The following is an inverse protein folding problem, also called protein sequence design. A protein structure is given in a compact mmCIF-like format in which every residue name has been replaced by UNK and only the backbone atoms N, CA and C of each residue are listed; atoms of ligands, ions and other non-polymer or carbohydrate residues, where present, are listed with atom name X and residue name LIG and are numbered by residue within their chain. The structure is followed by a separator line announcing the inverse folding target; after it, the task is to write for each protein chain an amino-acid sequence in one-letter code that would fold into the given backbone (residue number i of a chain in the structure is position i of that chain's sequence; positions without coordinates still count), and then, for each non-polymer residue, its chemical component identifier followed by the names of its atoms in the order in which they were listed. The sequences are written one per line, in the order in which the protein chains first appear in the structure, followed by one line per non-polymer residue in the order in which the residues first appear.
data_IF_439107504078
#
_entry.id   IF_439107504078
#
_cell.length_a   1.000
_cell.length_b   1.000
_cell.length_c   1.000
_cell.angle_alpha   90.00
_cell.angle_beta   90.00
_cell.angle_gamma   90.00
#
_symmetry.space_group_name_H-M   'P 1'
#
loop_
_entity.id
_entity.type
_entity.pdbx_description
1 polymer ?
#
# COMPACT_ATOMS: atom_id res chain seq x y z
N UNK A 1 34.47 -19.76 -3.02
CA UNK A 1 34.19 -18.27 -3.81
C UNK A 1 34.77 -17.03 -3.13
N UNK A 2 35.72 -16.04 -3.11
CA UNK A 2 36.25 -15.48 -1.94
C UNK A 2 35.35 -14.06 -2.04
N UNK A 3 35.57 -13.19 -0.62
CA UNK A 3 34.71 -12.97 -0.07
C UNK A 3 34.47 -11.55 -0.84
N UNK A 4 35.20 -11.55 -1.38
CA UNK A 4 35.33 -10.10 -2.53
C UNK A 4 34.84 -10.27 -3.53
N UNK A 5 34.34 -11.62 -4.25
CA UNK A 5 33.52 -12.11 -5.39
C UNK A 5 32.08 -11.55 -5.10
N UNK A 6 31.80 -12.24 -3.93
CA UNK A 6 30.44 -12.13 -3.00
C UNK A 6 30.00 -10.43 -3.20
N UNK A 7 31.09 -9.53 -2.27
CA UNK A 7 30.76 -8.42 -2.20
C UNK A 7 30.61 -7.35 -3.78
N UNK A 8 31.39 -8.11 -4.65
CA UNK A 8 31.08 -7.55 -6.26
C UNK A 8 29.86 -7.62 -6.72
N UNK A 9 29.54 -9.17 -6.34
CA UNK A 9 28.12 -9.27 -6.83
C UNK A 9 26.73 -8.45 -6.05
N UNK A 10 27.25 -8.16 -4.90
CA UNK A 10 26.09 -7.77 -4.06
C UNK A 10 25.87 -5.90 -4.45
N UNK A 11 27.14 -5.65 -4.91
CA UNK A 11 27.48 -4.20 -5.42
C UNK A 11 26.76 -3.91 -6.58
N UNK A 12 27.05 -4.65 -7.86
CA UNK A 12 26.21 -5.22 -9.19
C UNK A 12 24.64 -5.00 -8.87
N UNK A 13 24.33 -5.59 -7.92
CA UNK A 13 22.88 -5.71 -7.08
C UNK A 13 22.57 -4.56 -6.92
N UNK A 14 22.95 -3.98 -6.53
CA UNK A 14 22.49 -2.48 -5.61
C UNK A 14 22.74 -2.63 -4.51
N UNK A 15 22.96 -3.40 -3.76
CA UNK A 15 22.80 -3.82 -2.22
C UNK A 15 23.73 -3.80 -1.42
N UNK A 16 24.82 -3.11 -2.07
CA UNK A 16 25.67 -2.36 -1.09
C UNK A 16 26.51 -1.22 -2.37
N UNK A 17 26.78 -0.32 -1.12
CA UNK A 17 28.16 -0.01 -1.83
C UNK A 17 29.15 0.51 -1.24
N UNK A 18 30.18 0.29 -2.23
CA UNK A 18 31.66 0.31 -1.91
C UNK A 18 32.41 2.03 -2.01
N UNK A 19 32.66 2.68 -0.60
CA UNK A 19 33.34 3.98 -0.50
C UNK A 19 34.79 3.50 -0.59
N UNK A 20 36.03 4.15 -1.05
CA UNK A 20 37.21 3.90 -1.23
C UNK A 20 37.48 4.90 -0.04
N UNK A 21 38.22 4.05 0.86
CA UNK A 21 38.78 4.20 2.19
C UNK A 21 37.55 4.08 3.62
N UNK A 22 36.42 4.11 3.21
CA UNK A 22 35.43 3.73 4.41
C UNK A 22 34.84 2.59 4.41
N UNK A 23 35.09 1.31 3.05
CA UNK A 23 34.23 0.10 3.95
C UNK A 23 33.40 -0.11 2.56
N UNK A 24 32.54 -0.56 2.60
CA UNK A 24 31.09 -1.55 2.44
C UNK A 24 29.92 -0.87 3.24
N UNK A 25 28.67 0.00 2.59
CA UNK A 25 27.58 0.12 3.20
C UNK A 25 26.35 -0.61 2.52
N UNK A 26 25.62 -1.33 3.38
CA UNK A 26 24.17 -1.40 2.54
C UNK A 26 23.80 -0.72 2.05
N UNK A 27 23.56 -0.63 0.39
CA UNK A 27 22.82 0.43 -0.13
C UNK A 27 21.27 0.09 0.18
N UNK A 28 21.24 1.17 0.72
CA UNK A 28 19.13 1.59 0.70
C UNK A 28 18.93 2.48 -0.66
N UNK A 29 17.97 1.62 -1.54
CA UNK A 29 17.93 1.76 -2.37
C UNK A 29 17.75 4.08 -2.66
N UNK A 30 18.56 4.54 -3.06
CA UNK A 30 18.70 5.79 -3.18
C UNK A 30 17.60 6.48 -4.03
N UNK A 31 16.37 5.81 -4.40
CA UNK A 31 14.87 6.42 -5.17
C UNK A 31 13.53 5.83 -3.94
N UNK A 32 13.92 6.69 -3.23
CA UNK A 32 12.80 6.83 -1.68
C UNK A 32 12.15 7.83 -1.93
N UNK A 33 11.18 7.94 -2.57
CA UNK A 33 10.25 8.99 -3.04
C UNK A 33 9.27 8.47 -1.88
N UNK A 34 8.83 9.02 -1.20
CA UNK A 34 7.45 8.62 -0.55
C UNK A 34 6.52 7.93 -1.26
N UNK A 35 6.49 8.29 -2.40
CA UNK A 35 5.64 7.38 -3.18
C UNK A 35 5.76 5.98 -3.42
N UNK A 36 7.30 5.25 -3.17
CA UNK A 36 7.30 3.92 -3.35
C UNK A 36 7.46 3.11 -2.02
N UNK A 37 7.14 3.89 -0.66
CA UNK A 37 6.89 3.48 0.30
C UNK A 37 5.83 2.45 0.46
N UNK A 38 4.98 1.65 1.52
CA UNK A 38 4.13 1.20 1.59
C UNK A 38 3.25 2.49 3.00
N UNK A 39 2.72 2.90 2.85
CA UNK A 39 2.74 3.76 3.76
C UNK A 39 1.06 3.05 4.77
N UNK A 40 1.15 3.35 6.00
CA UNK A 40 0.05 2.65 6.72
C UNK A 40 -0.74 4.16 7.07
N UNK A 41 -2.36 4.16 6.64
CA UNK A 41 -2.85 5.17 6.92
C UNK A 41 -2.79 5.79 8.17
N UNK A 42 -2.63 4.78 9.00
CA UNK A 42 -2.28 5.19 10.80
C UNK A 42 -1.59 6.02 10.63
N UNK A 43 -0.33 5.89 10.31
CA UNK A 43 0.99 5.97 10.60
C UNK A 43 1.06 7.49 9.76
N UNK A 44 0.40 7.75 8.57
CA UNK A 44 0.16 8.85 7.75
C UNK A 44 -0.77 9.77 8.64
N UNK A 45 -1.65 9.33 9.34
CA UNK A 45 -2.43 10.42 10.14
C UNK A 45 -1.72 11.04 11.53
N UNK A 46 -1.39 9.91 12.28
CA UNK A 46 -0.09 10.12 13.24
C UNK A 46 1.28 11.06 12.85
N UNK A 47 1.64 11.08 12.11
CA UNK A 47 2.75 12.47 11.51
C UNK A 47 1.70 13.75 11.00
N UNK A 48 0.70 13.79 11.12
CA UNK A 48 0.28 14.99 10.82
C UNK A 48 0.05 15.84 12.28
N UNK A 49 0.28 15.00 13.65
CA UNK A 49 -0.29 15.35 14.77
C UNK A 49 -1.56 15.20 15.32
N UNK A 50 -2.48 14.73 14.53
CA UNK A 50 -3.97 14.22 14.22
C UNK A 50 -4.40 12.54 15.18
N UNK A 51 -5.36 12.60 16.06
CA UNK A 51 -5.77 11.37 16.35
C UNK A 51 -6.44 10.81 14.83
N UNK A 52 -5.84 9.69 15.08
CA UNK A 52 -6.47 8.27 13.96
C UNK A 52 -7.55 7.12 14.77
N UNK A 53 -8.81 7.08 14.09
CA UNK A 53 -9.35 6.10 14.03
C UNK A 53 -9.91 5.80 12.67
N UNK A 54 -10.70 4.28 12.62
CA UNK A 54 -10.97 3.31 11.30
C UNK A 54 -12.10 3.04 11.64
N UNK A 55 -13.11 2.92 10.69
CA UNK A 55 -14.76 1.95 11.04
C UNK A 55 -14.72 1.37 9.72
N UNK A 56 -14.76 -0.04 10.29
CA UNK A 56 -14.98 -1.09 9.22
C UNK A 56 -16.52 -0.95 8.70
N UNK A 57 -16.17 -1.22 7.63
CA UNK A 57 -17.58 -1.36 6.42
C UNK A 57 -18.08 -2.46 6.11
N UNK A 58 -18.36 -2.87 4.81
CA UNK A 58 -18.22 -4.32 4.52
C UNK A 58 -17.43 -4.83 4.49
N UNK A 59 -16.80 -6.21 5.62
CA UNK A 59 -16.52 -7.46 5.24
C UNK A 59 -17.03 -9.01 4.44
N UNK A 60 -17.07 -9.70 3.44
CA UNK A 60 -17.58 -10.51 2.99
C UNK A 60 -16.34 -11.28 2.13
N UNK A 61 -16.10 -12.43 2.40
CA UNK A 61 -15.44 -13.70 1.30
C UNK A 61 -16.77 -14.05 0.53
N UNK A 62 -15.94 -14.21 -0.60
CA UNK A 62 -16.36 -14.28 -2.07
C UNK A 62 -15.36 -15.03 -2.70
N UNK A 63 -15.54 -15.30 -4.01
CA UNK A 63 -14.98 -15.30 -4.76
C UNK A 63 -14.76 -14.68 -5.93
N UNK A 64 -13.67 -14.62 -6.80
CA UNK A 64 -13.63 -13.63 -7.79
C UNK A 64 -14.63 -13.21 -8.96
N UNK A 65 -14.90 -12.21 -9.03
CA UNK A 65 -16.02 -11.75 -9.88
C UNK A 65 -15.66 -10.90 -11.23
N UNK A 66 -16.13 -10.71 -12.21
CA UNK A 66 -15.61 -9.79 -13.43
C UNK A 66 -15.68 -8.41 -12.96
N UNK A 67 -14.42 -7.50 -13.48
CA UNK A 67 -13.50 -6.60 -12.86
C UNK A 67 -12.66 -6.44 -11.84
N UNK A 68 -12.30 -8.00 -11.08
CA UNK A 68 -11.53 -7.87 -10.12
C UNK A 68 -10.11 -7.89 -10.40
N UNK A 69 -10.40 -9.27 -12.00
CA UNK A 69 -9.05 -9.18 -12.74
C UNK A 69 -8.50 -8.17 -13.13
N UNK A 70 -8.76 -6.67 -12.98
CA UNK A 70 -8.51 -5.21 -13.25
C UNK A 70 -6.92 -4.98 -11.72
N UNK A 71 -7.85 -5.51 -11.00
CA UNK A 71 -7.63 -5.18 -9.55
C UNK A 71 -6.86 -6.39 -8.73
N UNK A 72 -6.61 -7.42 -8.97
CA UNK A 72 -5.95 -8.45 -8.66
C UNK A 72 -5.28 -9.62 -9.93
N UNK A 73 -4.45 -10.17 -9.76
CA UNK A 73 -4.41 -10.97 -10.47
C UNK A 73 -4.23 -12.68 -9.99
N UNK A 74 -5.45 -13.54 -9.81
CA UNK A 74 -5.73 -14.79 -9.48
C UNK A 74 -6.81 -15.01 -10.28
N UNK A 75 -6.84 -16.76 -10.07
CA UNK A 75 -7.72 -17.32 -10.82
C UNK A 75 -9.41 -17.09 -10.71
N UNK A 76 -10.29 -17.11 -11.93
CA UNK A 76 -11.85 -16.76 -11.44
C UNK A 76 -12.34 -17.91 -9.83
N UNK A 77 -11.67 -19.22 -9.84
CA UNK A 77 -12.29 -20.24 -8.53
C UNK A 77 -11.46 -19.31 -7.07
N UNK A 78 -10.76 -18.39 -7.10
CA UNK A 78 -9.86 -17.78 -5.90
C UNK A 78 -10.77 -17.71 -5.16
N UNK A 79 -10.61 -17.44 -3.59
CA UNK A 79 -11.49 -16.91 -2.59
C UNK A 79 -10.68 -15.96 -2.11
N UNK A 80 -11.17 -14.28 -1.99
CA UNK A 80 -10.95 -13.03 -1.51
C UNK A 80 -12.01 -12.74 -0.58
N UNK A 81 -11.08 -12.44 0.26
CA UNK A 81 -11.71 -11.10 1.38
C UNK A 81 -12.34 -10.17 0.97
N UNK A 82 -13.33 -9.64 0.53
CA UNK A 82 -13.74 -8.04 0.06
C UNK A 82 -14.05 -7.54 1.26
N UNK A 83 -13.37 -6.03 1.39
CA UNK A 83 -13.38 -5.54 2.32
C UNK A 83 -13.48 -3.92 2.59
N UNK A 84 -14.11 -3.39 3.57
CA UNK A 84 -14.23 -1.60 3.44
C UNK A 84 -13.96 -1.49 4.56
N UNK A 85 -13.02 -0.04 4.45
CA UNK A 85 -13.05 1.17 5.67
C UNK A 85 -12.96 2.10 5.29
N UNK A 86 -13.69 3.03 6.56
CA UNK A 86 -13.22 4.65 6.20
C UNK A 86 -12.02 5.18 7.29
N UNK A 87 -11.29 5.93 7.32
CA UNK A 87 -10.32 6.26 8.28
C UNK A 87 -10.48 7.37 8.39
N UNK A 88 -10.02 8.26 9.99
CA UNK A 88 -10.78 9.29 10.36
C UNK A 88 -9.17 10.09 10.76
N UNK A 89 -9.03 11.40 10.82
CA UNK A 89 -8.09 12.09 11.11
C UNK A 89 -8.77 13.13 11.87
N UNK A 90 -8.82 13.20 12.77
CA UNK A 90 -9.32 14.55 14.03
C UNK A 90 -10.71 14.42 14.03
N UNK A 91 -11.03 13.28 13.58
CA UNK A 91 -12.67 12.55 13.59
C UNK A 91 -13.25 13.23 12.20
N UNK A 92 -12.70 13.85 11.43
CA UNK A 92 -13.00 13.74 9.72
C UNK A 92 -12.72 12.69 8.80
N UNK A 93 -12.97 12.23 8.10
CA UNK A 93 -13.08 11.26 7.01
C UNK A 93 -11.86 11.52 6.17
N UNK A 94 -10.57 10.99 6.13
CA UNK A 94 -9.38 11.21 5.88
C UNK A 94 -9.26 10.31 4.36
N UNK A 95 -9.54 8.81 4.43
CA UNK A 95 -9.75 7.98 3.02
C UNK A 95 -10.70 7.09 3.63
N UNK A 96 -10.98 6.66 1.72
CA UNK A 96 -11.72 5.44 1.80
C UNK A 96 -10.94 4.61 1.61
N UNK A 97 -11.42 3.41 1.95
CA UNK A 97 -10.22 1.92 1.70
C UNK A 97 -10.86 0.76 1.42
N UNK A 98 -11.04 0.09 0.27
CA UNK A 98 -11.06 -0.87 -0.77
C UNK A 98 -10.35 -1.57 -1.13
N UNK A 99 -10.26 -2.90 -0.37
CA UNK A 99 -9.19 -3.93 -0.55
C UNK A 99 -10.00 -5.47 -0.56
N UNK A 100 -8.90 -6.03 -1.45
CA UNK A 100 -9.75 -7.41 -1.86
C UNK A 100 -7.93 -8.41 -1.47
N UNK A 101 -8.15 -9.02 -0.44
CA UNK A 101 -6.97 -10.45 0.39
C UNK A 101 -7.13 -11.59 -0.35
N UNK A 102 -6.32 -11.81 -0.79
CA UNK A 102 -6.41 -13.35 -1.11
C UNK A 102 -5.95 -14.42 -0.12
N UNK A 103 -7.28 -15.44 0.04
CA UNK A 103 -7.55 -16.00 0.93
C UNK A 103 -6.21 -17.57 0.88
N UNK A 104 -6.02 -17.51 -0.34
CA UNK A 104 -4.71 -18.42 -0.39
C UNK A 104 -3.53 -17.96 0.09
N UNK A 105 -3.00 -16.99 -0.35
CA UNK A 105 -2.08 -16.28 0.34
C UNK A 105 -2.01 -16.02 2.15
N UNK A 106 -2.98 -15.32 2.11
CA UNK A 106 -3.45 -14.97 3.92
C UNK A 106 -5.03 -15.62 4.61
N UNK A 107 -4.34 -16.75 4.61
CA UNK A 107 -5.72 -17.69 4.90
C UNK A 107 -6.47 -17.21 6.07
N UNK A 108 -5.15 -16.51 7.14
CA UNK A 108 -5.91 -15.64 8.58
C UNK A 108 -6.61 -14.71 8.79
N UNK A 109 -6.95 -13.84 7.63
CA UNK A 109 -7.43 -12.65 7.13
C UNK A 109 -9.40 -13.21 7.00
N UNK A 110 -9.29 -14.56 7.08
CA UNK A 110 -10.67 -14.93 7.02
C UNK A 110 -11.44 -15.16 8.52
N UNK A 111 -10.96 -15.63 9.36
CA UNK A 111 -11.06 -15.44 10.68
C UNK A 111 -10.62 -13.89 11.48
N UNK A 112 -10.13 -13.12 11.00
CA UNK A 112 -9.47 -11.96 11.48
C UNK A 112 -10.87 -10.68 11.56
N UNK A 113 -11.56 -10.34 12.63
CA UNK A 113 -12.87 -9.56 12.55
C UNK A 113 -11.93 -7.87 12.58
N UNK A 114 -10.78 -7.60 12.32
CA UNK A 114 -10.17 -6.04 12.03
C UNK A 114 -10.55 -4.97 13.15
N UNK A 115 -11.12 -5.66 14.34
CA UNK A 115 -11.49 -5.00 15.52
C UNK A 115 -10.56 -3.60 16.15
N UNK A 116 -9.07 -4.51 16.36
CA UNK A 116 -7.73 -4.00 17.06
C UNK A 116 -7.06 -3.25 16.00
N UNK A 117 -7.19 -3.51 14.42
CA UNK A 117 -6.21 -3.18 13.65
C UNK A 117 -6.83 -3.00 12.04
N UNK A 118 -6.66 -2.00 11.40
CA UNK A 118 -7.13 -1.77 10.54
C UNK A 118 -6.81 -2.90 9.03
N UNK A 119 -7.07 -3.17 8.15
CA UNK A 119 -6.76 -4.15 7.32
C UNK A 119 -5.37 -4.01 6.68
N UNK A 120 -4.85 -2.90 6.48
CA UNK A 120 -3.69 -2.30 5.77
C UNK A 120 -2.58 -2.56 7.03
N UNK A 121 -2.99 -2.03 8.15
CA UNK A 121 -1.86 -1.91 9.25
C UNK A 121 -1.56 -3.46 9.64
N UNK A 122 -2.96 -4.35 9.44
CA UNK A 122 -3.03 -5.94 10.10
C UNK A 122 -1.82 -6.37 9.14
N UNK A 123 -2.02 -6.32 7.81
CA UNK A 123 -1.60 -6.85 6.64
C UNK A 123 -0.36 -6.62 6.68
N UNK A 124 0.65 -5.41 7.40
CA UNK A 124 2.06 -4.82 7.39
C UNK A 124 2.24 -5.54 8.51
N UNK A 125 1.85 -5.88 9.58
CA UNK A 125 2.70 -6.41 10.64
C UNK A 125 1.98 -7.99 10.96
N UNK A 126 1.75 -8.63 10.08
CA UNK A 126 1.64 -9.88 9.82
C UNK A 126 2.46 -10.59 8.79
N UNK A 127 2.09 -10.26 7.54
CA UNK A 127 2.68 -10.88 5.96
C UNK A 127 3.39 -9.91 5.71
N UNK A 128 4.73 -10.88 5.43
CA UNK A 128 6.10 -10.47 4.53
C UNK A 128 5.81 -10.07 3.24
N UNK A 129 6.18 -8.90 2.43
CA UNK A 129 6.09 -8.81 1.49
C UNK A 129 7.33 -8.40 0.52
N UNK A 130 7.04 -8.51 -0.82
CA UNK A 130 8.70 -8.99 -1.76
C UNK A 130 8.50 -7.82 -2.74
N UNK A 131 7.29 -7.50 -3.09
CA UNK A 131 7.17 -6.21 -4.50
C UNK A 131 5.84 -5.60 -4.33
N UNK A 132 5.42 -4.27 -4.51
CA UNK A 132 4.69 -3.83 -4.32
C UNK A 132 4.92 -2.76 -5.84
N UNK A 133 3.25 -2.63 -6.04
CA UNK A 133 3.56 -1.77 -7.01
C UNK A 133 1.95 -0.35 -6.72
N UNK A 134 2.45 1.03 -7.26
CA UNK A 134 1.34 1.83 -7.07
C UNK A 134 1.34 2.68 -7.99
N UNK A 135 0.00 2.39 -8.66
CA UNK A 135 -0.74 3.92 -9.81
C UNK A 135 -1.61 4.88 -8.92
N UNK A 136 -1.07 5.97 -9.54
CA UNK A 136 -1.69 7.29 -8.33
C UNK A 136 -2.71 7.95 -9.76
N UNK A 137 -4.13 8.24 -9.21
CA UNK A 137 -4.59 8.64 -10.17
C UNK A 137 -5.25 10.05 -9.72
N UNK A 138 -5.75 10.95 -10.65
CA UNK A 138 -7.28 11.92 -10.47
C UNK A 138 -8.37 11.15 -11.05
N UNK A 139 -9.58 11.25 -10.02
CA UNK A 139 -10.56 10.73 -10.36
C UNK A 139 -11.39 11.90 -10.01
N UNK A 140 -12.94 11.68 -10.68
CA UNK A 140 -14.02 12.41 -10.12
C UNK A 140 -15.04 11.34 -8.71
N UNK A 141 -15.41 11.92 -7.57
CA UNK A 141 -16.07 11.15 -6.82
C UNK A 141 -17.45 10.21 -8.14
N UNK A 142 -17.38 9.14 -7.24
CA UNK A 142 -18.69 8.62 -7.89
C UNK A 142 -19.85 8.69 -6.59
N UNK A 143 -20.85 8.84 -6.62
CA UNK A 143 -22.10 8.87 -6.08
C UNK A 143 -21.55 7.95 -4.35
N UNK A 144 -21.44 6.53 -4.42
CA UNK A 144 -20.97 5.90 -3.22
C UNK A 144 -19.63 6.36 -2.68
N UNK A 145 -18.59 6.47 -3.61
CA UNK A 145 -17.56 7.26 -2.67
C UNK A 145 -17.64 8.26 -1.91
N UNK A 146 -18.31 9.36 -2.91
CA UNK A 146 -18.97 10.90 -2.17
C UNK A 146 -19.84 10.58 -0.76
N UNK A 147 -20.10 9.60 -0.85
CA UNK A 147 -20.88 9.29 0.32
C UNK A 147 -20.13 8.97 1.39
N UNK A 148 -19.18 7.97 0.91
CA UNK A 148 -17.98 7.02 2.14
C UNK A 148 -16.98 8.18 2.17
N UNK A 149 -16.39 9.19 1.89
CA UNK A 149 -15.90 10.22 2.17
C UNK A 149 -16.85 11.88 2.43
N UNK A 150 -17.97 11.69 2.20
CA UNK A 150 -18.41 12.35 3.08
C UNK A 150 -18.44 14.31 2.53
N UNK A 151 -18.17 14.06 0.67
CA UNK A 151 -17.42 15.01 -0.08
C UNK A 151 -18.70 15.18 -1.08
N UNK A 152 -19.05 16.19 -2.38
CA UNK A 152 -19.59 16.05 -3.22
C UNK A 152 -19.27 15.24 -4.22
N UNK A 153 -20.76 14.85 -4.65
CA UNK A 153 -20.31 14.02 -6.22
C UNK A 153 -19.40 14.60 -7.17
N UNK A 154 -18.59 14.28 -7.88
CA UNK A 154 -18.25 14.72 -8.72
C UNK A 154 -16.45 15.37 -7.81
N UNK A 155 -17.05 15.81 -6.68
CA UNK A 155 -15.55 16.37 -6.01
C UNK A 155 -14.32 15.74 -6.62
N UNK A 156 -13.06 16.26 -7.06
CA UNK A 156 -11.60 15.78 -7.40
C UNK A 156 -11.22 14.31 -6.29
N UNK A 157 -10.70 14.05 -6.33
CA UNK A 157 -10.20 12.49 -5.71
C UNK A 157 -8.80 12.17 -5.89
N UNK A 158 -7.97 12.11 -5.16
CA UNK A 158 -6.88 11.43 -5.19
C UNK A 158 -7.08 9.73 -5.10
N UNK A 159 -6.72 8.97 -5.73
CA UNK A 159 -6.91 7.55 -6.01
C UNK A 159 -5.17 6.68 -6.34
N UNK A 160 -4.98 6.08 -4.41
CA UNK A 160 -3.96 5.38 -4.83
C UNK A 160 -4.30 3.54 -4.98
N UNK A 161 -4.11 3.02 -6.26
CA UNK A 161 -3.89 2.04 -6.12
C UNK A 161 -2.75 1.20 -5.75
N UNK A 162 -2.45 0.12 -5.16
CA UNK A 162 -1.79 -0.63 -4.45
C UNK A 162 -1.53 -2.20 -4.97
N UNK A 163 -0.84 -3.20 -5.20
CA UNK A 163 -0.89 -4.71 -5.05
C UNK A 163 0.04 -4.54 -4.83
N UNK A 164 0.37 -6.21 -3.95
CA UNK A 164 1.12 -6.16 -3.15
C UNK A 164 1.69 -8.05 -3.30
N UNK A 165 2.76 -7.95 -3.25
CA UNK A 165 3.42 -9.86 -3.89
C UNK A 165 3.80 -10.00 -2.20
N UNK A 166 4.11 -11.55 -2.39
CA UNK A 166 4.87 -12.13 -1.63
C UNK A 166 5.26 -13.36 -2.31
N UNK A 167 6.62 -13.29 -2.54
CA UNK A 167 7.10 -14.42 -3.54
C UNK A 167 6.75 -14.73 -4.92
N UNK A 168 6.38 -13.44 -5.30
CA UNK A 168 5.36 -13.40 -6.27
C UNK A 168 3.95 -13.86 -6.69
N UNK A 169 3.60 -14.44 -5.53
CA UNK A 169 2.00 -14.77 -5.11
C UNK A 169 1.37 -13.27 -4.97
N UNK A 170 0.27 -12.83 -5.29
CA UNK A 170 -0.38 -12.02 -4.96
C UNK A 170 -1.14 -12.17 -3.63
N UNK A 171 -1.02 -10.92 -2.94
CA UNK A 171 -1.20 -10.79 -1.67
C UNK A 171 -1.96 -10.18 -1.37
N UNK A 172 -2.48 -8.89 -2.04
CA UNK A 172 -3.11 -8.30 -1.28
C UNK A 172 -3.41 -6.93 -2.45
N UNK A 173 -4.81 -6.62 -2.85
CA UNK A 173 -5.08 -5.45 -3.42
C UNK A 173 -5.94 -4.10 -3.40
N UNK A 174 -5.43 -3.03 -2.67
CA UNK A 174 -6.07 -2.04 -2.43
C UNK A 174 -6.38 -0.37 -3.11
N UNK A 175 -7.77 0.01 -2.97
CA UNK A 175 -7.69 1.37 -3.41
C UNK A 175 -7.82 2.03 -2.66
N UNK A 176 -6.73 3.13 -2.21
CA UNK A 176 -7.21 4.27 -1.07
C UNK A 176 -7.51 5.39 -1.75
N UNK A 177 -8.93 6.08 -1.61
CA UNK A 177 -9.25 6.98 -2.03
C UNK A 177 -9.21 8.31 -0.93
N UNK A 178 -8.68 9.45 -1.13
CA UNK A 178 -8.46 10.71 -0.64
C UNK A 178 -9.42 11.68 -1.46
N UNK A 179 -9.81 12.53 -0.74
CA UNK A 179 -10.28 13.79 -1.06
C UNK A 179 -9.26 14.52 -1.69
N UNK A 180 -9.31 15.13 -2.71
CA UNK A 180 -8.21 16.25 -3.65
C UNK A 180 -7.50 17.43 -3.55
N UNK A 181 -8.70 17.75 -2.26
CA UNK A 181 -8.55 18.94 -1.29
C UNK A 181 -7.67 19.01 -0.57
N UNK A 182 -7.21 18.14 0.05
CA UNK A 182 -7.03 17.98 1.73
C UNK A 182 -5.71 16.57 1.73
N UNK A 183 -5.36 16.43 0.34
CA UNK A 183 -4.68 15.03 0.21
C UNK A 183 -3.49 15.06 -0.82
N UNK A 184 -1.90 15.67 -0.45
CA UNK A 184 -0.83 15.64 -1.74
C UNK A 184 0.46 14.68 -1.32
N UNK A 185 0.52 14.11 -2.60
CA UNK A 185 1.95 13.25 -2.44
C UNK A 185 3.18 13.89 -2.47
N UNK A 186 3.67 13.81 -1.51
CA UNK A 186 5.53 15.03 -2.22
C UNK A 186 6.30 13.76 -2.02
N UNK A 187 7.23 13.83 -2.73
CA UNK A 187 8.07 13.65 -3.21
C UNK A 187 9.83 13.90 -3.52
N UNK A 188 10.70 13.72 -2.36
CA UNK A 188 12.04 13.84 -2.95
C UNK A 188 12.85 13.85 -3.22
N UNK A 189 13.82 14.49 -4.41
CA UNK A 189 14.52 13.80 -5.46
C UNK A 189 16.02 14.54 -5.22
N UNK A 190 17.47 13.87 -5.01
CA UNK A 190 18.31 14.43 -5.52
C UNK A 190 19.04 13.71 -6.89
N UNK A 191 19.56 14.96 -7.67
CA UNK A 191 20.41 14.34 -8.73
C UNK A 191 21.41 13.32 -8.54
N UNK A 192 21.29 12.24 -9.17
CA UNK A 192 22.40 11.08 -9.33
C UNK A 192 23.72 11.39 -9.59
N UNK A 193 24.50 11.17 -8.32
CA UNK A 193 25.94 11.58 -8.25
C UNK A 193 26.46 11.17 -9.73
N UNK A 194 26.91 11.60 -11.28
CA UNK A 194 27.07 11.14 -11.92
C UNK A 194 28.52 10.54 -12.02
N UNK A 195 28.47 9.55 -11.72
CA UNK A 195 30.12 9.51 -11.87
C UNK A 195 31.24 9.35 -12.90
#
# INVERSE_FOLDING_TARGET
MTVNKALSELVKRGLIERRRKSGSYVSFPQVQSAVMEIHDVKREVQSLGLDYAYRLGERTVRKMRAGDDGRIDLPASSRLLDITCRHFAGGRVFCFEERLINLSAVPEAESETFETAAPGSWLLGKVPWSTAEHRIRAVAASRPTAQALEIPVGAACLVIERRTWSGGVPVTSVLLTYPGDRHELIAEFAPSATA
#
